data_IF_666360019118
#
_entry.id   IF_666360019118
#
_cell.length_a   1.000
_cell.length_b   1.000
_cell.length_c   1.000
_cell.angle_alpha   90.00
_cell.angle_beta   90.00
_cell.angle_gamma   90.00
#
_symmetry.space_group_name_H-M   'P 1'
#
loop_
_entity.id
_entity.type
_entity.pdbx_description
1 polymer ?
#
# COMPACT_ATOMS: atom_id res chain seq x y z
N UNK A 1 7.19 43.10 34.89
CA UNK A 1 7.16 42.25 36.42
C UNK A 1 5.52 41.89 36.45
N UNK A 2 5.56 40.37 35.28
CA UNK A 2 4.31 39.67 35.20
C UNK A 2 4.45 38.33 34.92
N UNK A 3 4.81 37.12 36.13
CA UNK A 3 4.86 36.01 36.08
C UNK A 3 3.15 35.47 36.13
N UNK A 4 2.37 34.67 35.11
CA UNK A 4 1.56 34.31 35.33
C UNK A 4 1.29 32.56 35.13
N UNK A 5 1.82 31.88 36.16
CA UNK A 5 1.53 30.71 36.96
C UNK A 5 0.51 29.89 36.45
N UNK A 6 -0.06 29.11 35.42
CA UNK A 6 -0.77 28.74 35.56
C UNK A 6 -0.70 27.19 35.63
N UNK A 7 -1.37 26.75 36.80
CA UNK A 7 -1.47 25.21 37.34
C UNK A 7 -2.56 24.66 36.14
N UNK A 8 -1.32 23.50 35.83
CA UNK A 8 -2.28 22.51 35.11
C UNK A 8 -2.91 21.39 35.78
N UNK A 9 -4.03 20.92 35.96
CA UNK A 9 -4.72 20.00 37.13
C UNK A 9 -4.78 18.74 35.60
N UNK A 10 -4.50 17.44 35.93
CA UNK A 10 -3.91 16.15 35.27
C UNK A 10 -5.49 15.80 35.05
N UNK A 11 -6.55 16.30 34.41
CA UNK A 11 -7.41 15.09 33.89
C UNK A 11 -7.24 14.05 33.46
N UNK A 12 -7.34 13.01 35.08
CA UNK A 12 -7.18 11.53 35.25
C UNK A 12 -8.32 10.96 34.29
N UNK A 13 -8.15 10.55 32.48
CA UNK A 13 -8.99 9.39 31.28
C UNK A 13 -8.73 8.89 32.44
N UNK A 14 -9.64 8.19 33.14
CA UNK A 14 -10.03 6.80 33.54
C UNK A 14 -10.53 5.97 32.47
N UNK A 15 -9.38 5.41 32.05
CA UNK A 15 -9.65 4.16 31.27
C UNK A 15 -10.65 3.49 31.24
N UNK A 16 -11.69 3.35 30.42
CA UNK A 16 -12.52 1.95 31.13
C UNK A 16 -11.31 0.34 30.94
N UNK A 17 -12.07 0.07 31.86
CA UNK A 17 -11.58 -1.40 32.43
C UNK A 17 -12.09 -2.51 31.37
N UNK A 18 -10.91 -2.67 30.14
CA UNK A 18 -11.71 -3.22 29.21
C UNK A 18 -11.99 -4.92 30.13
N UNK A 19 -13.08 -5.47 29.98
CA UNK A 19 -13.47 -6.44 30.49
C UNK A 19 -13.67 -7.66 29.55
N UNK A 20 -12.65 -8.58 29.76
CA UNK A 20 -12.81 -9.92 28.84
C UNK A 20 -13.71 -10.52 28.42
N UNK A 21 -14.06 -10.94 27.30
CA UNK A 21 -15.16 -11.95 26.60
C UNK A 21 -15.24 -12.87 28.18
N UNK A 22 -16.71 -13.22 28.27
CA UNK A 22 -16.84 -13.95 29.56
C UNK A 22 -16.54 -16.05 28.90
N UNK A 23 -16.52 -16.08 27.86
CA UNK A 23 -16.18 -17.28 27.38
C UNK A 23 -14.91 -17.11 26.77
N UNK A 24 -13.61 -16.52 26.99
CA UNK A 24 -12.28 -16.09 27.25
C UNK A 24 -11.74 -16.38 25.73
N UNK A 25 -12.68 -15.94 24.71
CA UNK A 25 -11.99 -15.61 23.34
C UNK A 25 -10.62 -14.94 22.85
N UNK A 26 -10.26 -14.05 23.98
CA UNK A 26 -9.86 -12.91 23.95
C UNK A 26 -9.88 -11.65 23.38
N UNK A 27 -11.05 -11.34 23.16
CA UNK A 27 -11.91 -10.02 22.59
C UNK A 27 -12.48 -9.77 23.78
N UNK A 28 -12.58 -8.21 23.59
CA UNK A 28 -13.22 -6.93 24.79
C UNK A 28 -14.91 -7.80 24.87
N UNK A 29 -15.26 -7.94 25.96
CA UNK A 29 -16.83 -8.18 26.06
C UNK A 29 -17.08 -6.59 26.90
N UNK A 30 -18.66 -6.32 25.88
CA UNK A 30 -19.37 -5.69 26.24
C UNK A 30 -20.77 -5.46 27.56
N UNK A 31 -20.59 -4.78 28.30
CA UNK A 31 -21.59 -5.31 29.31
C UNK A 31 -23.38 -4.99 29.01
N UNK A 32 -23.52 -4.55 27.89
CA UNK A 32 -24.73 -4.60 27.40
C UNK A 32 -24.90 -5.90 26.93
N UNK A 33 -23.94 -7.04 26.60
CA UNK A 33 -24.03 -8.16 25.79
C UNK A 33 -23.62 -9.09 26.69
N UNK A 34 -23.84 -8.94 28.00
CA UNK A 34 -23.06 -9.64 28.79
C UNK A 34 -22.29 -10.36 29.33
N UNK A 35 -21.14 -9.17 28.98
CA UNK A 35 -19.56 -9.04 29.11
C UNK A 35 -19.68 -10.32 27.92
N UNK A 36 -20.29 -10.48 27.07
CA UNK A 36 -19.76 -11.62 25.31
C UNK A 36 -19.06 -10.50 24.64
N UNK A 37 -18.29 -11.20 23.29
CA UNK A 37 -18.33 -10.15 22.88
C UNK A 37 -18.85 -10.71 21.39
N UNK A 38 -19.32 -10.11 20.15
CA UNK A 38 -19.84 -9.56 19.39
C UNK A 38 -20.84 -11.23 19.18
N UNK A 39 -19.56 -11.77 18.28
CA UNK A 39 -19.33 -13.26 17.94
C UNK A 39 -19.82 -14.24 19.01
N UNK A 40 -19.80 -14.17 19.93
CA UNK A 40 -19.70 -14.94 21.22
C UNK A 40 -21.44 -14.92 21.59
N UNK A 41 -21.85 -13.28 21.23
CA UNK A 41 -23.35 -13.04 22.14
C UNK A 41 -23.99 -13.37 20.64
N UNK A 42 -23.73 -13.77 19.64
CA UNK A 42 -24.32 -13.69 18.17
C UNK A 42 -24.64 -15.58 18.42
N UNK A 43 -23.48 -15.94 18.64
CA UNK A 43 -23.87 -17.86 18.75
C UNK A 43 -24.27 -18.09 20.53
N UNK A 44 -24.50 -17.74 21.27
CA UNK A 44 -25.55 -17.78 22.51
C UNK A 44 -26.78 -17.23 21.87
N UNK A 45 -27.58 -16.51 21.12
CA UNK A 45 -28.47 -16.38 20.68
C UNK A 45 -29.29 -17.60 19.40
N UNK A 46 -28.24 -18.33 19.29
CA UNK A 46 -28.75 -19.15 18.08
C UNK A 46 -28.41 -20.38 18.40
N UNK A 47 -29.13 -20.92 19.00
CA UNK A 47 -28.83 -22.71 19.95
C UNK A 47 -29.17 -23.27 18.43
N UNK A 48 -27.88 -23.19 18.20
CA UNK A 48 -27.50 -24.69 16.84
C UNK A 48 -26.65 -25.68 17.61
N UNK A 49 -26.60 -26.88 17.84
CA UNK A 49 -26.56 -28.06 17.92
C UNK A 49 -25.07 -28.06 17.97
N UNK A 50 -24.17 -28.70 18.81
CA UNK A 50 -23.07 -29.26 18.46
C UNK A 50 -23.10 -30.76 17.64
N UNK A 51 -22.15 -30.57 16.42
CA UNK A 51 -21.84 -31.64 16.14
C UNK A 51 -20.62 -31.58 15.64
N UNK A 52 -19.96 -32.86 16.44
CA UNK A 52 -18.27 -33.15 16.89
C UNK A 52 -18.59 -34.27 15.57
N UNK A 53 -17.36 -34.67 14.96
CA UNK A 53 -17.39 -35.95 13.71
C UNK A 53 -16.37 -35.78 12.72
N UNK A 54 -15.06 -35.79 13.16
CA UNK A 54 -13.69 -36.99 12.95
C UNK A 54 -14.49 -37.83 11.40
N UNK A 55 -13.26 -37.73 10.47
CA UNK A 55 -13.46 -39.15 9.88
C UNK A 55 -12.39 -38.86 9.00
N UNK A 56 -11.45 -39.45 8.97
CA UNK A 56 -9.61 -39.77 8.09
C UNK A 56 -9.97 -40.57 6.57
N UNK A 57 -8.74 -40.58 6.20
CA UNK A 57 -8.56 -41.19 4.76
C UNK A 57 -8.52 -40.50 3.45
N UNK A 58 -7.02 -40.24 3.22
CA UNK A 58 -6.41 -40.95 2.62
C UNK A 58 -6.21 -41.90 1.36
N UNK A 59 -5.73 -41.18 0.26
CA UNK A 59 -4.98 -42.37 -0.74
C UNK A 59 -4.67 -41.75 -2.16
N UNK A 60 -3.69 -41.75 -3.26
CA UNK A 60 -3.04 -41.96 -3.49
C UNK A 60 -3.49 -41.69 -5.15
N UNK A 61 -2.59 -40.67 -5.57
CA UNK A 61 -1.72 -41.27 -7.04
C UNK A 61 -1.81 -41.98 -8.17
N UNK A 62 -1.58 -41.21 -9.57
CA UNK A 62 -1.34 -41.86 -10.66
C UNK A 62 -1.13 -40.13 -11.13
N UNK A 63 0.40 -40.26 -12.06
CA UNK A 63 1.00 -39.64 -13.14
C UNK A 63 0.54 -38.57 -14.12
N UNK A 64 1.22 -38.31 -14.88
CA UNK A 64 1.41 -37.39 -15.61
C UNK A 64 1.45 -37.38 -17.23
N UNK A 65 0.61 -36.81 -18.00
CA UNK A 65 1.57 -37.58 -19.45
C UNK A 65 1.47 -35.58 -20.68
N UNK A 66 2.30 -35.57 -21.33
CA UNK A 66 2.34 -34.31 -22.35
C UNK A 66 2.47 -34.57 -23.60
N UNK A 67 1.62 -34.00 -24.71
CA UNK A 67 1.77 -34.22 -26.08
C UNK A 67 1.93 -32.29 -26.38
N UNK A 68 2.84 -32.54 -26.88
CA UNK A 68 3.09 -31.47 -28.08
C UNK A 68 2.70 -31.30 -29.30
N UNK A 69 2.11 -30.25 -29.80
CA UNK A 69 2.02 -30.25 -31.29
C UNK A 69 2.07 -29.00 -31.83
N UNK A 70 3.16 -28.78 -32.96
CA UNK A 70 3.37 -27.93 -33.49
C UNK A 70 2.38 -27.20 -34.76
N UNK A 71 2.52 -26.40 -35.57
CA UNK A 71 2.21 -25.60 -36.54
C UNK A 71 2.94 -24.65 -37.01
N UNK A 72 3.54 -24.90 -37.85
CA UNK A 72 4.38 -23.68 -38.56
C UNK A 72 3.10 -22.67 -39.36
N UNK A 73 3.48 -21.34 -39.50
CA UNK A 73 2.95 -20.54 -40.71
C UNK A 73 3.96 -19.12 -40.77
N UNK A 74 4.52 -19.44 -42.17
CA UNK A 74 5.77 -18.32 -42.76
C UNK A 74 5.12 -17.10 -42.96
N UNK A 75 6.53 -16.00 -43.02
CA UNK A 75 6.20 -15.16 -43.75
C UNK A 75 5.24 -14.44 -44.82
N UNK A 76 5.54 -12.32 -44.32
CA UNK A 76 5.63 -11.49 -45.13
C UNK A 76 6.53 -10.37 -44.50
N UNK A 77 7.50 -9.52 -45.20
CA UNK A 77 7.91 -8.14 -45.26
C UNK A 77 6.87 -7.83 -45.44
N UNK A 78 7.18 -6.06 -44.94
CA UNK A 78 7.38 -5.20 -45.82
C UNK A 78 7.11 -3.93 -44.55
N UNK A 79 8.08 -2.94 -45.07
CA UNK A 79 8.26 -1.86 -45.28
C UNK A 79 7.61 -0.32 -44.81
N UNK A 80 8.27 0.61 -44.25
CA UNK A 80 7.68 2.09 -43.93
C UNK A 80 7.38 2.66 -42.66
N UNK A 81 8.64 3.59 -42.52
CA UNK A 81 8.08 4.46 -41.22
C UNK A 81 8.14 6.18 -41.73
N UNK A 82 8.09 7.11 -41.18
CA UNK A 82 6.54 8.10 -40.21
C UNK A 82 6.56 9.21 -40.71
N UNK A 83 5.38 9.80 -40.46
CA UNK A 83 5.21 11.48 -40.70
C UNK A 83 4.41 11.89 -40.17
N UNK A 84 4.10 12.52 -38.90
CA UNK A 84 3.86 14.26 -38.51
C UNK A 84 1.92 14.03 -38.34
N UNK A 85 1.85 15.00 -37.47
CA UNK A 85 0.68 15.51 -37.02
C UNK A 85 -0.72 14.41 -36.18
N UNK A 86 -0.42 15.09 -35.18
CA UNK A 86 -1.80 15.69 -34.24
C UNK A 86 -1.56 16.12 -32.55
N UNK A 87 -1.67 17.37 -32.58
CA UNK A 87 -1.81 18.00 -31.22
C UNK A 87 -3.62 17.79 -30.63
N UNK A 88 -3.64 16.82 -30.27
CA UNK A 88 -5.22 16.83 -29.75
C UNK A 88 -5.38 16.42 -28.62
N UNK A 89 -6.07 17.20 -27.70
CA UNK A 89 -6.72 17.04 -26.27
C UNK A 89 -7.60 15.65 -26.89
N UNK A 90 -7.96 14.79 -25.66
CA UNK A 90 -9.13 14.32 -26.00
C UNK A 90 -9.00 12.43 -25.91
N UNK A 91 -8.62 11.94 -25.12
CA UNK A 91 -8.40 9.99 -25.31
C UNK A 91 -8.57 9.94 -23.59
N UNK A 92 -9.92 9.34 -23.62
CA UNK A 92 -10.29 8.49 -22.75
C UNK A 92 -10.03 7.84 -21.98
N UNK A 93 -11.45 8.04 -20.86
CA UNK A 93 -11.89 7.20 -19.76
C UNK A 93 -11.99 5.82 -20.52
N UNK A 94 -10.49 5.11 -21.04
CA UNK A 94 -10.61 3.82 -21.45
C UNK A 94 -9.14 3.44 -21.22
N UNK A 95 -8.90 3.36 -19.96
CA UNK A 95 -7.77 2.16 -19.51
C UNK A 95 -8.22 1.23 -18.70
N UNK A 96 -8.58 0.38 -19.29
CA UNK A 96 -9.24 -1.06 -18.87
C UNK A 96 -8.09 -1.22 -17.75
N UNK A 97 -8.54 -1.44 -16.42
CA UNK A 97 -8.07 -1.47 -15.18
C UNK A 97 -6.94 -2.55 -15.60
N UNK A 98 -5.43 -2.65 -15.80
CA UNK A 98 -4.28 -2.74 -16.15
C UNK A 98 -4.03 -3.12 -14.51
N UNK A 99 -4.11 -4.08 -13.87
CA UNK A 99 -3.88 -4.07 -12.46
C UNK A 99 -2.28 -4.19 -12.31
N UNK A 100 -2.03 -2.70 -11.82
CA UNK A 100 -0.70 -1.93 -12.00
C UNK A 100 0.07 -3.26 -10.70
N UNK A 101 1.51 -3.29 -11.33
CA UNK A 101 2.33 -4.14 -10.82
C UNK A 101 3.78 -3.26 -10.75
N UNK A 102 4.38 -3.88 -9.36
CA UNK A 102 5.92 -3.38 -9.82
C UNK A 102 6.78 -3.15 -10.72
N UNK A 103 7.42 -2.42 -10.92
CA UNK A 103 8.00 -2.83 -11.93
C UNK A 103 9.02 -3.72 -11.99
N UNK A 104 9.82 -3.53 -10.49
CA UNK A 104 11.24 -4.45 -10.10
C UNK A 104 11.05 -6.31 -9.89
N UNK A 105 9.35 -6.16 -9.15
CA UNK A 105 9.34 -7.98 -8.86
C UNK A 105 7.98 -8.36 -9.66
N UNK A 106 7.44 -7.34 -10.35
CA UNK A 106 5.89 -7.65 -11.02
C UNK A 106 4.92 -8.08 -10.08
N UNK A 107 5.48 -7.71 -8.74
CA UNK A 107 3.98 -7.78 -8.07
C UNK A 107 2.88 -7.20 -8.51
N UNK A 108 1.40 -7.70 -8.13
CA UNK A 108 0.27 -6.96 -8.56
C UNK A 108 0.70 -6.11 -6.99
N UNK A 109 0.54 -4.41 -7.34
CA UNK A 109 0.20 -3.20 -6.30
C UNK A 109 -1.49 -2.79 -6.27
N UNK A 110 -1.84 -2.98 -7.10
CA UNK A 110 -3.44 -2.29 -7.16
C UNK A 110 -3.27 -0.82 -6.45
N UNK A 111 -3.73 -0.67 -5.24
CA UNK A 111 -4.08 0.84 -4.81
C UNK A 111 -2.86 0.64 -4.36
N UNK A 112 -2.15 0.09 -3.27
CA UNK A 112 -0.99 -0.01 -2.59
C UNK A 112 0.45 0.19 -3.41
N UNK A 113 0.38 0.46 -4.66
CA UNK A 113 1.13 0.90 -5.38
C UNK A 113 2.08 2.29 -5.35
N UNK A 114 3.30 2.36 -4.76
CA UNK A 114 4.52 3.16 -4.53
C UNK A 114 4.79 4.30 -5.60
N UNK A 115 4.32 5.61 -6.60
CA UNK A 115 5.13 5.89 -7.48
C UNK A 115 6.85 6.25 -6.99
N UNK A 116 7.88 6.33 -7.67
CA UNK A 116 8.77 6.53 -7.05
C UNK A 116 9.48 7.84 -8.41
N UNK A 117 10.16 8.80 -7.63
CA UNK A 117 10.15 10.17 -8.62
C UNK A 117 11.16 9.64 -10.46
N UNK A 118 11.38 8.29 -10.38
CA UNK A 118 11.80 8.11 -11.64
C UNK A 118 10.65 7.74 -12.76
N UNK A 119 8.94 7.78 -12.16
CA UNK A 119 8.33 8.10 -12.76
C UNK A 119 7.49 6.26 -12.40
N UNK A 120 8.39 5.19 -12.23
CA UNK A 120 7.55 3.82 -12.12
C UNK A 120 6.89 3.45 -11.00
N UNK A 121 6.00 2.34 -10.98
CA UNK A 121 5.29 1.57 -9.67
C UNK A 121 5.96 0.79 -8.70
N UNK A 122 5.89 1.08 -7.51
CA UNK A 122 6.66 -0.31 -6.58
C UNK A 122 5.82 -0.74 -5.89
N UNK A 123 6.04 -2.25 -5.38
CA UNK A 123 5.46 -2.31 -3.92
C UNK A 123 6.51 -2.00 -2.86
N UNK A 124 5.69 -2.31 -1.39
CA UNK A 124 6.62 -1.96 -0.38
C UNK A 124 7.49 -2.36 0.19
N UNK A 125 8.09 -3.50 -0.58
CA UNK A 125 9.29 -3.49 -0.32
C UNK A 125 10.26 -3.09 -1.48
N UNK A 126 10.23 -2.44 -2.68
CA UNK A 126 11.20 -1.59 -3.91
C UNK A 126 10.69 -0.80 -3.52
N UNK A 127 9.98 0.06 -2.50
CA UNK A 127 9.56 1.53 -2.94
C UNK A 127 10.94 2.54 -2.77
N UNK A 128 11.85 2.19 -2.07
CA UNK A 128 12.90 2.54 -1.46
C UNK A 128 13.94 2.94 -2.88
N UNK A 129 14.73 3.80 -3.38
CA UNK A 129 15.55 4.13 -4.72
C UNK A 129 16.74 3.26 -4.65
N UNK A 130 17.00 2.67 -4.04
CA UNK A 130 18.40 1.55 -3.78
C UNK A 130 17.72 0.56 -3.92
N UNK A 131 16.26 0.29 -4.10
CA UNK A 131 15.73 -1.20 -3.71
C UNK A 131 15.24 -1.55 -5.88
N UNK A 132 15.37 -0.65 -6.35
CA UNK A 132 15.24 -0.33 -8.13
C UNK A 132 16.33 0.32 -9.09
N UNK A 133 17.04 0.28 -8.14
CA UNK A 133 18.63 1.42 -9.08
C UNK A 133 18.05 2.75 -9.52
N UNK A 134 17.15 3.77 -8.75
CA UNK A 134 16.48 4.76 -9.48
C UNK A 134 16.99 5.13 -10.61
N UNK A 135 16.66 5.82 -11.69
CA UNK A 135 17.85 6.87 -12.76
C UNK A 135 17.80 8.25 -12.00
N UNK A 136 16.80 8.47 -11.37
CA UNK A 136 16.25 9.87 -10.41
C UNK A 136 17.72 10.75 -9.81
N UNK A 137 17.99 12.09 -10.40
CA UNK A 137 19.12 12.68 -9.81
C UNK A 137 18.65 12.83 -8.32
N UNK A 138 18.96 12.84 -7.08
CA UNK A 138 18.25 13.07 -5.86
C UNK A 138 19.24 14.62 -5.36
N UNK A 139 20.35 13.89 -5.80
CA UNK A 139 21.49 15.21 -5.21
C UNK A 139 21.09 16.05 -6.11
N UNK A 140 20.66 16.53 -7.14
CA UNK A 140 20.57 17.58 -8.01
C UNK A 140 19.42 18.49 -7.92
N UNK A 141 18.22 17.52 -8.18
CA UNK A 141 16.85 17.80 -7.29
C UNK A 141 16.92 18.65 -5.99
N UNK A 142 17.58 18.33 -4.72
CA UNK A 142 18.10 18.52 -3.41
C UNK A 142 18.21 20.23 -3.43
N UNK A 143 19.75 20.26 -3.75
CA UNK A 143 20.20 21.38 -4.44
C UNK A 143 19.35 22.24 -4.94
N UNK A 144 18.53 22.17 -6.04
CA UNK A 144 17.69 22.86 -6.77
C UNK A 144 16.55 23.44 -6.03
N UNK A 145 16.49 22.62 -4.82
CA UNK A 145 15.09 22.90 -4.02
C UNK A 145 15.55 23.48 -2.96
N UNK A 146 17.09 23.38 -2.57
CA UNK A 146 17.27 24.57 -1.26
C UNK A 146 17.93 25.49 -1.88
N UNK A 147 17.80 25.94 -3.30
CA UNK A 147 19.05 27.04 -3.72
C UNK A 147 17.04 27.70 -4.03
N UNK A 148 16.26 27.44 -4.17
CA UNK A 148 14.77 27.79 -4.39
C UNK A 148 14.45 28.33 -3.27
N UNK A 149 14.06 28.00 -1.69
CA UNK A 149 13.75 28.11 -0.76
C UNK A 149 14.99 29.04 0.18
N UNK A 150 15.98 28.96 0.00
CA UNK A 150 17.37 30.18 0.66
C UNK A 150 16.66 31.20 -0.08
N UNK A 151 16.84 32.17 1.04
CA UNK A 151 16.49 33.97 0.76
C UNK A 151 17.31 34.28 0.70
N UNK A 152 17.36 35.00 -0.33
CA UNK A 152 19.03 35.91 -0.38
C UNK A 152 19.31 36.89 1.07
N UNK A 153 20.30 36.51 1.39
CA UNK A 153 20.81 37.15 2.49
C UNK A 153 21.72 38.10 2.18
N UNK A 154 21.49 39.22 1.45
CA UNK A 154 22.36 40.18 1.38
C UNK A 154 22.86 41.41 2.45
N UNK A 155 23.77 41.54 3.11
CA UNK A 155 24.12 42.83 3.84
C UNK A 155 24.90 43.47 2.94
N UNK A 156 24.66 44.92 3.41
CA UNK A 156 26.03 45.87 2.67
C UNK A 156 26.82 45.20 2.97
N UNK A 157 27.89 45.91 2.33
CA UNK A 157 29.35 45.50 2.23
C UNK A 157 29.82 47.07 3.18
N UNK A 158 30.14 46.50 4.42
CA UNK A 158 30.32 48.07 5.26
C UNK A 158 31.01 49.05 4.45
N UNK A 159 30.19 50.11 4.58
CA UNK A 159 30.75 51.11 4.42
C UNK A 159 31.58 51.84 5.45
N UNK A 160 32.38 51.65 5.57
CA UNK A 160 33.68 52.62 6.80
C UNK A 160 33.59 53.52 5.97
N UNK A 161 33.63 55.16 7.09
CA UNK A 161 33.98 56.30 6.68
C UNK A 161 35.20 56.32 8.27
#
# INVERSE_FOLDING_TARGET
MAQRDKKEEPTELRAPEITLCANNCGFPGNPATQNLCQSCFSASRSPSSPTSSSSSLASAASQPRPAALVVDAAAVEALAAPAAAAVGQATEAAARASASRCSSCRKRVGLTGFRCRCGELFCGAHRYSDRHGCSYDYRGAARDAIARENPVVRAAKVVRF
#
